data_IF_107321255697
#
_entry.id   IF_107321255697
#
_cell.length_a   1.000
_cell.length_b   1.000
_cell.length_c   1.000
_cell.angle_alpha   90.00
_cell.angle_beta   90.00
_cell.angle_gamma   90.00
#
_symmetry.space_group_name_H-M   'P 1'
#
loop_
_entity.id
_entity.type
_entity.pdbx_description
1 polymer ?
#
# COMPACT_ATOMS: atom_id res chain seq x y z
N UNK A 1 -14.65 -18.58 4.67
CA UNK A 1 -14.50 -17.28 5.21
C UNK A 1 -15.57 -16.55 5.38
N UNK A 2 -15.75 -15.87 6.48
CA UNK A 2 -16.87 -15.65 7.13
C UNK A 2 -17.22 -14.28 6.24
N UNK A 3 -18.29 -13.51 5.69
CA UNK A 3 -18.62 -12.56 5.03
C UNK A 3 -17.95 -11.09 5.26
N UNK A 4 -17.69 -10.68 6.56
CA UNK A 4 -16.92 -9.27 6.65
C UNK A 4 -15.64 -9.83 6.43
N UNK A 5 -14.87 -10.65 6.34
CA UNK A 5 -13.19 -10.95 5.00
C UNK A 5 -13.66 -10.31 3.97
N UNK A 6 -14.46 -11.21 3.62
CA UNK A 6 -14.45 -10.88 1.93
C UNK A 6 -15.25 -9.81 1.26
N UNK A 7 -15.97 -9.20 2.38
CA UNK A 7 -16.43 -7.81 1.91
C UNK A 7 -14.98 -6.53 2.04
N UNK A 8 -13.96 -6.81 3.29
CA UNK A 8 -12.45 -6.11 3.18
C UNK A 8 -11.72 -6.42 2.35
N UNK A 9 -12.02 -7.70 2.01
CA UNK A 9 -10.97 -7.70 0.53
C UNK A 9 -11.83 -7.17 -0.90
N UNK A 10 -12.68 -6.92 -0.80
CA UNK A 10 -13.37 -6.25 -2.22
C UNK A 10 -13.26 -4.89 -2.29
N UNK A 11 -13.28 -4.60 -0.85
CA UNK A 11 -13.76 -3.29 -0.24
C UNK A 11 -11.75 -2.55 -0.82
N UNK A 12 -11.15 -3.13 0.25
CA UNK A 12 -9.77 -3.06 -0.01
C UNK A 12 -8.98 -3.17 -1.29
N UNK A 13 -9.89 -3.95 -2.41
CA UNK A 13 -9.19 -3.75 -4.06
C UNK A 13 -10.30 -2.57 -4.43
N UNK A 14 -11.14 -2.14 -4.55
CA UNK A 14 -11.67 -0.54 -4.63
C UNK A 14 -11.18 0.60 -4.56
N UNK A 15 -10.38 0.84 -3.13
CA UNK A 15 -10.00 1.95 -2.69
C UNK A 15 -8.25 1.81 -2.99
N UNK A 16 -8.08 0.60 -2.38
CA UNK A 16 -6.24 0.74 -2.47
C UNK A 16 -5.75 -0.12 -3.86
N UNK A 17 -6.35 -0.52 -4.45
CA UNK A 17 -6.19 -1.03 -5.50
C UNK A 17 -5.84 -2.59 -5.63
N UNK A 18 -6.09 -3.09 -3.84
CA UNK A 18 -4.82 -3.77 -3.32
C UNK A 18 -5.82 -4.60 -2.80
N UNK A 19 -5.82 -5.99 -2.43
CA UNK A 19 -6.74 -6.72 -2.12
C UNK A 19 -6.14 -6.71 -0.09
N UNK A 20 -4.91 -6.35 0.06
CA UNK A 20 -4.56 -6.48 1.11
C UNK A 20 -3.99 -5.58 1.67
N UNK A 21 -4.41 -5.24 2.63
CA UNK A 21 -3.76 -3.59 3.55
C UNK A 21 -2.37 -4.03 4.38
N UNK A 22 -1.37 -3.18 4.12
CA UNK A 22 -0.04 -3.14 4.79
C UNK A 22 -0.15 -3.17 6.16
N UNK A 23 0.85 -4.21 6.37
CA UNK A 23 1.09 -4.24 7.88
C UNK A 23 1.66 -2.73 8.47
N UNK A 24 1.33 -2.40 9.74
CA UNK A 24 2.15 -0.84 10.40
C UNK A 24 2.36 -1.53 12.03
N UNK A 25 2.13 -2.60 12.06
CA UNK A 25 2.58 -3.02 13.52
C UNK A 25 4.01 -2.79 14.17
N UNK A 26 5.27 -3.05 12.92
CA UNK A 26 6.35 -2.73 13.45
C UNK A 26 6.64 -1.05 13.35
N UNK A 27 7.36 -0.49 13.76
CA UNK A 27 7.78 0.87 13.84
C UNK A 27 8.33 1.21 11.99
N UNK A 28 9.20 0.20 11.96
CA UNK A 28 10.06 0.36 10.99
C UNK A 28 8.80 -0.02 9.71
N UNK A 29 8.00 -0.68 9.32
CA UNK A 29 6.93 -0.74 8.59
C UNK A 29 5.96 0.78 8.63
N UNK A 30 5.79 0.86 9.86
CA UNK A 30 4.84 2.41 9.65
C UNK A 30 5.85 3.40 8.94
N UNK A 31 7.00 3.51 9.28
CA UNK A 31 8.44 4.71 8.64
C UNK A 31 7.96 4.52 7.53
N UNK A 32 7.76 3.32 6.74
CA UNK A 32 8.04 3.02 5.33
C UNK A 32 6.90 3.14 4.67
N UNK A 33 5.70 3.09 5.10
CA UNK A 33 4.46 3.42 4.52
C UNK A 33 4.21 4.89 3.94
N UNK A 34 4.85 5.40 5.69
CA UNK A 34 4.90 6.99 5.67
C UNK A 34 5.95 7.60 4.44
N UNK A 35 6.98 7.21 4.66
CA UNK A 35 7.91 7.21 3.40
C UNK A 35 7.05 7.24 1.84
N UNK A 36 6.84 5.92 1.32
CA UNK A 36 5.70 5.95 0.38
C UNK A 36 4.83 6.87 0.00
N UNK A 37 4.57 6.90 0.92
CA UNK A 37 3.08 8.47 1.25
C UNK A 37 3.54 9.36 0.45
N UNK A 38 5.18 9.74 1.07
CA UNK A 38 5.48 11.03 0.97
C UNK A 38 5.96 11.11 -0.87
N UNK A 39 6.62 10.40 -0.96
CA UNK A 39 7.40 9.85 -2.58
C UNK A 39 6.09 9.81 -3.54
N UNK A 40 5.34 9.26 -3.29
CA UNK A 40 4.31 8.96 -4.24
C UNK A 40 2.72 8.85 -4.13
N UNK A 41 2.46 10.34 -3.16
CA UNK A 41 1.39 10.56 -2.25
C UNK A 41 0.54 9.07 -1.83
N UNK A 42 0.05 8.08 -2.72
CA UNK A 42 -0.10 6.61 -2.06
C UNK A 42 1.01 5.53 -2.30
N UNK A 43 1.02 5.15 -0.94
CA UNK A 43 1.80 4.29 -0.59
C UNK A 43 1.24 2.60 -0.94
N UNK A 44 0.18 2.52 -1.48
CA UNK A 44 0.07 1.21 -2.05
C UNK A 44 0.29 0.99 -3.47
N UNK A 45 1.02 2.58 -4.39
CA UNK A 45 1.43 1.88 -5.65
C UNK A 45 2.93 2.28 -5.55
N UNK A 46 3.35 0.73 -5.80
CA UNK A 46 4.81 0.60 -5.91
C UNK A 46 5.41 1.70 -7.13
N UNK A 47 6.56 2.76 -6.78
CA UNK A 47 7.48 2.79 -7.16
C UNK A 47 9.15 2.10 -8.01
N UNK A 48 8.98 1.43 -9.32
CA UNK A 48 9.93 1.01 -9.57
C UNK A 48 11.46 1.80 -9.83
N UNK A 49 12.16 1.29 -10.16
CA UNK A 49 13.43 1.78 -11.12
C UNK A 49 13.09 2.95 -12.22
N UNK A 50 11.90 2.61 -12.93
CA UNK A 50 11.42 3.59 -13.89
C UNK A 50 11.48 4.94 -13.16
N UNK A 51 11.13 5.38 -11.69
CA UNK A 51 10.62 6.33 -11.83
C UNK A 51 12.31 7.17 -11.12
N UNK A 52 13.22 7.04 -11.50
CA UNK A 52 14.35 7.32 -11.37
C UNK A 52 15.17 7.96 -12.74
N UNK A 53 15.48 9.22 -12.43
CA UNK A 53 16.19 9.56 -14.01
C UNK A 53 17.01 9.12 -14.17
N UNK A 54 17.25 8.52 -15.47
CA UNK A 54 18.39 8.46 -16.01
C UNK A 54 19.64 9.40 -16.14
N UNK A 55 20.83 9.20 -15.78
CA UNK A 55 22.19 10.14 -15.24
C UNK A 55 22.34 9.82 -16.77
#
# INVERSE_FOLDING_TARGET
MAAPHGIAYVANKLVFDNCYRRSMLDKYEALQYLRDRRLSGDPYKLKGLENIPDA
#
